data_IF_844148355879
#
_entry.id   IF_844148355879
#
_cell.length_a   1.000
_cell.length_b   1.000
_cell.length_c   1.000
_cell.angle_alpha   90.00
_cell.angle_beta   90.00
_cell.angle_gamma   90.00
#
_symmetry.space_group_name_H-M   'P 1'
#
loop_
_entity.id
_entity.type
_entity.pdbx_description
1 polymer ?
#
# COMPACT_ATOMS: atom_id res chain seq x y z
N UNK A 1 -4.16 -30.02 -11.47
CA UNK A 1 -5.15 -27.97 -11.24
C UNK A 1 -3.83 -27.22 -10.75
N UNK A 2 -3.71 -26.11 -12.01
CA UNK A 2 -2.92 -25.28 -11.91
C UNK A 2 -3.15 -24.50 -10.41
N UNK A 3 -1.85 -24.64 -9.96
CA UNK A 3 -2.17 -23.62 -8.73
C UNK A 3 -1.38 -22.36 -8.91
N UNK A 4 -2.77 -21.20 -8.47
CA UNK A 4 -2.53 -19.84 -8.62
C UNK A 4 -1.31 -19.35 -8.33
N UNK A 5 -0.20 -18.38 -9.31
CA UNK A 5 0.67 -18.44 -8.46
C UNK A 5 0.72 -17.45 -7.56
N UNK A 6 1.94 -17.33 -6.70
CA UNK A 6 2.27 -16.67 -5.69
C UNK A 6 3.23 -15.91 -5.80
N UNK A 7 3.59 -14.63 -4.40
CA UNK A 7 4.58 -13.94 -4.62
C UNK A 7 5.92 -14.42 -5.11
N UNK A 8 6.05 -16.00 -4.11
CA UNK A 8 7.74 -16.29 -4.43
C UNK A 8 7.67 -16.76 -6.17
N UNK A 9 6.41 -17.55 -6.62
CA UNK A 9 6.79 -18.00 -7.88
C UNK A 9 7.07 -16.30 -9.18
N UNK A 10 6.20 -15.24 -8.95
CA UNK A 10 6.47 -13.75 -9.72
C UNK A 10 7.43 -12.76 -9.42
N UNK A 11 7.97 -12.63 -8.29
CA UNK A 11 9.14 -11.69 -7.97
C UNK A 11 10.13 -12.67 -6.80
N UNK A 12 10.02 -14.12 -6.68
CA UNK A 12 10.88 -14.98 -5.94
C UNK A 12 12.55 -14.62 -6.24
N UNK A 13 12.66 -14.61 -7.64
CA UNK A 13 14.53 -14.17 -8.49
C UNK A 13 14.56 -12.69 -7.81
N UNK A 14 13.94 -12.05 -7.83
CA UNK A 14 14.14 -10.62 -7.26
C UNK A 14 15.27 -10.84 -6.17
N UNK A 15 14.46 -11.41 -5.27
CA UNK A 15 15.12 -11.73 -3.87
C UNK A 15 17.01 -11.94 -3.93
N UNK A 16 17.68 -12.88 -5.07
CA UNK A 16 18.80 -13.09 -5.13
C UNK A 16 19.50 -12.01 -5.91
N UNK A 17 19.17 -10.72 -6.48
CA UNK A 17 19.87 -10.05 -6.89
C UNK A 17 20.29 -9.17 -6.36
N UNK A 18 21.60 -8.26 -6.56
CA UNK A 18 22.64 -7.90 -5.67
C UNK A 18 21.81 -7.05 -5.19
N UNK A 19 21.22 -5.88 -5.72
CA UNK A 19 20.69 -4.60 -5.40
C UNK A 19 19.69 -4.88 -4.21
N UNK A 20 18.39 -5.90 -4.20
CA UNK A 20 17.86 -6.40 -3.05
C UNK A 20 18.33 -6.56 -2.17
N UNK A 21 19.77 -7.65 -2.04
CA UNK A 21 20.19 -8.28 -0.92
C UNK A 21 20.96 -7.08 -0.22
N UNK A 22 22.25 -6.00 -1.08
CA UNK A 22 22.03 -4.99 -1.19
C UNK A 22 21.98 -4.17 0.02
N UNK A 23 20.51 -4.13 -0.31
CA UNK A 23 18.93 -2.95 0.43
C UNK A 23 19.07 -3.79 1.99
N UNK A 24 18.77 -4.62 1.84
CA UNK A 24 18.70 -5.77 3.09
C UNK A 24 19.49 -5.65 4.11
N UNK A 25 20.80 -6.20 3.31
CA UNK A 25 22.10 -5.57 4.05
C UNK A 25 22.32 -4.39 4.80
N UNK A 26 21.83 -3.13 3.92
CA UNK A 26 22.23 -2.31 3.75
C UNK A 26 21.05 -1.95 5.30
N UNK A 27 20.05 -2.00 5.59
CA UNK A 27 19.14 -2.05 6.55
C UNK A 27 19.05 -2.52 7.79
N UNK A 28 19.70 -3.63 7.64
CA UNK A 28 20.35 -4.33 8.58
C UNK A 28 21.67 -3.94 9.22
N UNK A 29 22.47 -3.42 7.94
CA UNK A 29 23.76 -2.56 9.08
C UNK A 29 23.41 -1.18 9.95
N UNK A 30 22.37 -0.40 9.58
CA UNK A 30 21.42 0.50 10.29
C UNK A 30 21.06 0.49 11.33
N UNK A 31 20.74 -0.79 11.56
CA UNK A 31 19.64 -1.24 12.66
C UNK A 31 21.06 -1.48 13.83
N UNK A 32 21.99 -2.77 13.35
CA UNK A 32 23.51 -2.63 14.02
C UNK A 32 24.19 -1.63 14.75
N UNK A 33 24.15 -0.25 14.14
CA UNK A 33 24.69 0.45 14.55
C UNK A 33 23.71 1.29 15.56
N UNK A 34 22.75 0.82 16.28
CA UNK A 34 21.58 1.58 16.96
C UNK A 34 20.85 2.47 15.99
N UNK A 35 20.80 2.48 14.80
CA UNK A 35 19.25 2.77 14.59
C UNK A 35 18.29 2.53 14.55
N UNK A 36 17.35 3.38 14.95
CA UNK A 36 16.12 2.96 15.20
C UNK A 36 15.07 3.33 13.65
N UNK A 37 15.05 1.79 12.55
CA UNK A 37 14.40 1.63 12.29
C UNK A 37 12.97 1.41 11.58
N UNK A 38 12.30 1.78 10.79
CA UNK A 38 10.77 1.30 10.83
C UNK A 38 10.72 0.95 9.37
N UNK A 39 9.74 -0.04 9.24
CA UNK A 39 8.87 -0.94 10.61
C UNK A 39 9.67 -2.01 11.27
N UNK A 40 9.78 -2.71 12.12
CA UNK A 40 10.68 -3.22 12.84
C UNK A 40 10.58 -4.61 11.65
N UNK A 41 11.58 -5.34 11.66
CA UNK A 41 12.07 -6.24 10.72
C UNK A 41 10.87 -7.24 10.38
N UNK A 42 10.34 -7.77 11.81
CA UNK A 42 9.14 -8.80 11.07
C UNK A 42 7.86 -8.28 9.89
N UNK A 43 7.76 -7.22 9.88
CA UNK A 43 6.55 -5.65 9.49
C UNK A 43 6.71 -5.54 8.46
N UNK A 44 8.31 -5.49 7.60
CA UNK A 44 8.75 -4.86 6.71
C UNK A 44 7.77 -5.74 5.45
N UNK A 45 7.91 -6.82 5.23
CA UNK A 45 6.65 -7.26 3.96
C UNK A 45 5.62 -7.49 4.57
N UNK A 46 4.97 -6.96 5.80
CA UNK A 46 3.29 -7.77 5.78
C UNK A 46 2.69 -7.20 4.56
N UNK A 47 2.71 -6.39 3.90
CA UNK A 47 1.45 -6.16 2.72
C UNK A 47 1.56 -7.95 1.86
N UNK A 48 2.83 -8.03 1.92
CA UNK A 48 2.62 -9.60 0.71
C UNK A 48 2.20 -10.92 1.85
N UNK A 49 2.43 -10.72 2.93
CA UNK A 49 1.64 -11.50 4.00
C UNK A 49 0.26 -11.70 3.51
N UNK A 50 -0.12 -10.67 4.33
CA UNK A 50 -1.82 -10.36 4.69
C UNK A 50 -2.32 -10.39 2.86
N UNK A 51 -1.47 -9.92 2.09
CA UNK A 51 -2.37 -10.23 0.17
C UNK A 51 -1.75 -10.73 -0.22
N UNK A 52 -2.24 -11.75 -0.37
CA UNK A 52 -1.35 -13.14 -1.47
C UNK A 52 -1.38 -12.42 -2.88
N UNK A 53 -0.29 -13.03 -3.70
CA UNK A 53 -0.12 -12.57 -5.57
C UNK A 53 -1.62 -12.89 -6.14
N UNK A 54 -2.57 -14.16 -5.78
CA UNK A 54 -3.72 -14.68 -6.07
C UNK A 54 -4.89 -13.60 -6.16
N UNK A 55 -4.53 -13.29 -4.46
CA UNK A 55 -5.99 -12.11 -3.86
C UNK A 55 -6.08 -11.16 -4.06
N UNK A 56 -4.58 -10.37 -4.94
CA UNK A 56 -4.64 -8.77 -5.40
C UNK A 56 -6.33 -8.28 -5.88
N UNK A 57 -6.99 -7.64 -5.80
CA UNK A 57 -7.83 -7.08 -6.48
C UNK A 57 -7.45 -5.24 -6.55
N UNK A 58 -7.11 -4.53 -5.34
CA UNK A 58 -6.71 -3.17 -5.50
C UNK A 58 -5.53 -3.21 -5.14
N UNK A 59 -4.93 -2.21 -5.38
CA UNK A 59 -3.43 -1.52 -5.14
C UNK A 59 -3.32 -0.05 -4.68
N UNK A 60 -3.08 0.09 -3.60
CA UNK A 60 -2.89 1.44 -3.19
C UNK A 60 -1.59 1.87 -2.88
N UNK A 61 -0.26 2.34 -3.32
CA UNK A 61 0.84 2.85 -3.28
C UNK A 61 0.50 4.01 -2.00
N UNK A 62 1.56 4.13 -1.13
CA UNK A 62 2.04 5.08 -0.39
C UNK A 62 3.91 5.03 -0.38
N UNK A 63 4.73 6.46 -0.14
CA UNK A 63 5.53 6.41 -0.33
C UNK A 63 6.58 5.42 0.31
N UNK A 64 6.70 6.15 1.45
CA UNK A 64 7.24 6.01 2.53
C UNK A 64 6.54 4.93 3.97
N UNK A 65 7.79 4.59 4.74
CA UNK A 65 6.30 4.31 6.03
C UNK A 65 6.83 5.47 7.18
N UNK A 66 5.71 5.67 7.83
CA UNK A 66 5.90 6.53 9.33
C UNK A 66 6.93 6.55 9.54
N UNK A 67 7.52 7.48 10.32
CA UNK A 67 8.96 7.81 11.00
C UNK A 67 8.44 7.85 12.21
N UNK A 68 7.81 7.64 12.98
CA UNK A 68 7.18 8.21 14.75
C UNK A 68 7.20 6.78 14.73
N UNK A 69 7.74 6.87 16.18
CA UNK A 69 7.50 5.47 17.03
C UNK A 69 6.02 4.48 17.17
N UNK A 70 5.80 3.28 16.70
CA UNK A 70 4.49 2.70 16.73
C UNK A 70 3.58 2.73 15.53
N UNK A 71 4.14 3.41 14.78
CA UNK A 71 3.06 4.16 13.56
C UNK A 71 3.47 3.02 12.82
N UNK A 72 4.37 2.56 11.54
CA UNK A 72 4.67 1.55 10.71
C UNK A 72 4.61 0.20 11.17
N UNK A 73 3.82 -0.66 10.62
CA UNK A 73 3.67 -2.32 10.30
C UNK A 73 3.71 -2.92 9.03
N UNK A 74 3.61 -1.85 8.27
CA UNK A 74 4.43 -2.72 6.77
C UNK A 74 3.00 -2.49 5.71
N UNK A 75 1.83 -1.81 6.07
CA UNK A 75 1.23 -1.52 5.74
C UNK A 75 0.89 0.20 5.29
N UNK A 76 0.62 0.24 3.84
CA UNK A 76 0.95 1.88 3.82
C UNK A 76 -0.44 2.91 3.96
N UNK A 77 -0.35 4.18 3.97
CA UNK A 77 -1.81 4.57 5.46
C UNK A 77 -1.67 4.20 7.01
N UNK A 78 -1.50 2.79 6.90
CA UNK A 78 -1.88 2.11 8.40
C UNK A 78 -0.79 2.48 9.29
N UNK A 79 -1.34 2.39 10.60
CA UNK A 79 -1.03 2.90 11.76
C UNK A 79 -0.98 1.78 12.30
N UNK A 80 -0.15 0.83 13.65
CA UNK A 80 -0.53 0.17 14.82
C UNK A 80 -1.73 0.46 15.93
N UNK A 81 -2.97 -0.43 16.41
CA UNK A 81 -3.58 0.40 17.52
C UNK A 81 -3.27 0.85 18.32
N UNK A 82 -4.12 2.21 18.84
CA UNK A 82 -3.28 3.14 20.16
C UNK A 82 -2.53 4.30 19.69
N UNK A 83 -2.39 4.55 18.25
CA UNK A 83 -1.41 5.07 17.53
C UNK A 83 -2.67 6.49 17.31
N UNK A 84 -2.33 7.86 17.51
CA UNK A 84 -2.79 8.78 16.56
C UNK A 84 -3.17 8.64 15.03
N UNK A 85 -4.25 8.55 14.50
CA UNK A 85 -4.44 8.77 13.04
C UNK A 85 -3.89 9.29 12.52
N UNK A 86 -3.17 9.65 11.14
CA UNK A 86 -2.25 10.56 11.08
C UNK A 86 -3.04 11.06 10.12
N UNK A 87 -2.27 12.44 9.68
CA UNK A 87 -3.57 13.38 8.82
C UNK A 87 -4.51 13.29 7.64
N UNK A 88 -3.34 12.37 6.83
CA UNK A 88 -3.75 11.83 5.59
C UNK A 88 -5.00 10.69 6.01
N UNK A 89 -4.73 9.76 6.63
CA UNK A 89 -5.75 8.77 6.97
C UNK A 89 -6.71 9.35 7.48
N UNK A 90 -6.73 10.41 8.21
CA UNK A 90 -7.77 11.38 8.60
C UNK A 90 -9.00 11.79 7.91
N UNK A 91 -7.74 12.03 6.29
CA UNK A 91 -8.65 12.61 5.14
C UNK A 91 -9.09 11.38 4.15
N UNK A 92 -8.85 10.22 4.06
CA UNK A 92 -8.79 9.10 3.54
C UNK A 92 -10.37 8.70 3.96
N UNK A 93 -10.39 9.09 5.95
CA UNK A 93 -12.00 8.53 6.61
C UNK A 93 -13.01 9.69 6.26
N UNK A 94 -12.84 10.86 6.01
CA UNK A 94 -13.54 11.58 5.42
C UNK A 94 -13.91 11.14 3.84
N UNK A 95 -13.08 11.11 2.82
CA UNK A 95 -13.35 10.53 1.80
C UNK A 95 -14.63 9.37 2.12
N UNK A 96 -14.22 8.28 2.96
CA UNK A 96 -14.77 7.30 3.00
C UNK A 96 -16.43 7.44 3.14
N UNK A 97 -16.40 8.34 4.05
CA UNK A 97 -17.47 8.61 5.46
C UNK A 97 -18.74 8.93 3.97
N UNK A 98 -18.01 9.94 2.82
CA UNK A 98 -18.82 10.62 2.00
C UNK A 98 -19.38 9.71 1.14
N UNK A 99 -18.59 8.59 0.59
CA UNK A 99 -18.27 7.92 -0.61
C UNK A 99 -19.15 6.20 -0.39
N UNK A 100 -19.06 6.04 0.17
CA UNK A 100 -19.47 4.93 1.69
C UNK A 100 -20.73 4.66 2.11
N UNK A 101 -21.87 4.08 1.79
CA UNK A 101 -23.18 4.28 3.03
C UNK A 101 -22.77 3.60 3.83
N UNK A 102 -23.24 4.50 5.16
CA UNK A 102 -22.88 4.04 6.51
C UNK A 102 -22.13 3.92 7.33
N UNK A 103 -20.73 4.12 6.27
CA UNK A 103 -19.38 4.27 6.88
C UNK A 103 -19.10 5.25 8.03
N UNK A 104 -18.75 4.20 9.28
CA UNK A 104 -18.63 4.88 9.92
C UNK A 104 -16.94 4.87 10.76
N UNK A 105 -16.03 6.22 11.01
CA UNK A 105 -15.24 6.46 11.26
C UNK A 105 -14.38 5.99 12.56
N UNK A 106 -13.65 5.19 12.62
CA UNK A 106 -12.98 4.26 13.64
C UNK A 106 -12.52 5.43 14.51
N UNK A 107 -12.12 4.65 15.96
CA UNK A 107 -11.15 5.78 16.42
C UNK A 107 -9.26 4.97 16.57
N UNK A 108 -9.57 4.26 15.44
CA UNK A 108 -8.00 3.87 15.03
C UNK A 108 -7.65 3.84 13.37
N UNK A 109 -6.35 3.70 13.47
CA UNK A 109 -5.80 3.70 12.06
C UNK A 109 -5.48 2.63 11.50
N UNK A 110 -5.94 0.94 12.13
CA UNK A 110 -5.10 0.11 11.53
C UNK A 110 -6.25 -0.39 10.17
N UNK A 111 -5.55 -1.23 9.38
CA UNK A 111 -6.07 -1.15 8.23
C UNK A 111 -6.04 -2.38 7.34
N UNK A 112 -5.07 -3.44 8.82
CA UNK A 112 -5.25 -4.92 8.30
C UNK A 112 -6.58 -5.27 7.06
N UNK A 113 -7.89 -5.47 8.01
CA UNK A 113 -9.29 -5.89 7.30
C UNK A 113 -9.03 -5.40 5.73
N UNK A 114 -8.60 -4.31 5.43
CA UNK A 114 -8.36 -4.51 4.00
C UNK A 114 -7.63 -4.97 3.12
N UNK A 115 -6.27 -5.37 3.84
CA UNK A 115 -5.25 -6.08 3.14
C UNK A 115 -5.53 -7.57 3.18
N UNK A 116 -6.38 -8.05 4.05
CA UNK A 116 -6.81 -9.62 3.97
C UNK A 116 -8.54 -9.85 2.89
N UNK A 117 -9.01 -8.78 2.62
CA UNK A 117 -9.35 -9.05 1.25
C UNK A 117 -8.88 -8.62 0.25
N UNK A 118 -8.09 -8.50 -0.09
CA UNK A 118 -6.94 -8.43 -1.25
C UNK A 118 -6.36 -6.78 -1.92
N UNK A 119 -6.83 -5.83 -0.76
CA UNK A 119 -6.09 -4.29 -0.83
C UNK A 119 -4.47 -4.52 -0.38
N UNK A 120 -3.71 -4.43 -1.83
CA UNK A 120 -1.98 -4.63 -1.32
C UNK A 120 -2.24 -3.14 -1.11
N UNK A 121 -1.79 -3.16 0.21
CA UNK A 121 -1.29 -1.18 0.75
C UNK A 121 0.21 -1.10 0.72
N UNK A 122 0.89 -1.37 -0.03
CA UNK A 122 2.37 -1.08 -0.44
C UNK A 122 2.73 0.44 -0.81
N UNK A 123 3.99 0.19 0.42
CA UNK A 123 5.14 1.67 0.16
C UNK A 123 5.78 1.08 -0.62
N UNK A 124 6.04 2.33 -1.56
CA UNK A 124 7.12 2.13 -2.82
C UNK A 124 9.35 2.29 -1.94
N UNK A 125 8.50 3.01 -1.26
CA UNK A 125 9.96 2.18 -0.21
C UNK A 125 9.55 1.63 1.09
N UNK A 126 10.53 0.72 1.76
CA UNK A 126 9.78 -0.48 2.66
C UNK A 126 10.38 0.14 4.00
N UNK A 127 11.46 0.81 4.14
CA UNK A 127 12.19 1.02 5.48
C UNK A 127 12.45 2.90 5.45
N UNK A 128 12.58 2.84 6.94
CA UNK A 128 12.89 4.76 6.98
C UNK A 128 13.37 4.59 8.32
N UNK A 129 14.55 5.40 8.35
CA UNK A 129 15.10 5.47 9.74
C UNK A 129 13.82 7.24 10.50
N UNK A 130 14.09 6.60 11.88
CA UNK A 130 13.13 7.07 13.00
C UNK A 130 13.30 8.70 12.52
N UNK A 131 12.19 9.35 12.31
CA UNK A 131 12.41 11.16 12.62
C UNK A 131 13.00 11.76 10.80
N UNK A 132 13.26 10.80 9.93
CA UNK A 132 14.25 11.07 9.31
C UNK A 132 13.42 10.62 7.88
N UNK A 133 11.93 11.31 7.19
CA UNK A 133 11.38 11.13 6.00
C UNK A 133 12.21 10.88 4.91
N UNK A 134 12.27 9.72 3.97
CA UNK A 134 12.70 9.60 2.65
C UNK A 134 14.74 9.30 2.78
N UNK A 135 14.78 8.98 3.78
CA UNK A 135 16.13 8.52 4.10
C UNK A 135 16.14 7.34 3.97
N UNK A 136 15.37 6.68 3.12
CA UNK A 136 16.19 4.89 2.18
C UNK A 136 15.60 4.91 1.30
N UNK A 137 14.96 6.47 0.86
CA UNK A 137 14.29 6.22 -0.87
C UNK A 137 15.37 5.78 -1.37
N UNK A 138 16.78 5.93 -2.17
CA UNK A 138 17.66 5.43 -2.51
C UNK A 138 18.88 3.99 -2.01
N UNK A 139 18.04 3.29 -1.53
CA UNK A 139 18.60 2.02 -1.07
C UNK A 139 18.19 0.96 -2.32
N UNK A 140 17.45 1.06 -2.79
CA UNK A 140 16.88 -0.51 -3.64
C UNK A 140 15.46 -0.99 -3.93
N UNK A 141 14.63 -0.49 -2.85
CA UNK A 141 13.50 -0.80 -2.66
C UNK A 141 12.74 -0.30 -3.73
N UNK A 142 12.42 0.78 -4.56
CA UNK A 142 11.86 1.77 -5.40
C UNK A 142 12.04 0.66 -6.75
N UNK A 143 13.32 -0.08 -7.09
CA UNK A 143 13.49 -0.95 -8.10
C UNK A 143 12.57 -2.34 -7.45
N UNK A 144 12.79 -2.58 -6.65
CA UNK A 144 11.92 -3.76 -6.08
C UNK A 144 10.14 -3.90 -5.90
N UNK A 145 9.89 -2.49 -5.71
CA UNK A 145 8.27 -2.60 -5.76
C UNK A 145 8.04 -2.46 -6.90
N UNK A 146 8.89 -1.41 -8.00
CA UNK A 146 8.81 -1.92 -9.47
C UNK A 146 8.14 -2.87 -10.30
N UNK A 147 9.08 -3.49 -9.38
CA UNK A 147 9.03 -5.41 -10.12
C UNK A 147 7.75 -6.15 -9.75
N UNK A 148 7.25 -5.41 -8.37
CA UNK A 148 6.19 -5.82 -7.87
C UNK A 148 4.74 -5.41 -8.70
N UNK A 149 5.10 -4.20 -9.14
CA UNK A 149 3.84 -3.36 -9.70
C UNK A 149 3.74 -4.11 -11.00
N UNK A 150 5.39 -4.07 -11.88
CA UNK A 150 5.08 -5.32 -13.02
C UNK A 150 4.74 -6.41 -12.96
N UNK A 151 4.82 -7.17 -12.59
CA UNK A 151 4.53 -8.72 -11.84
C UNK A 151 2.84 -8.64 -11.72
N UNK A 152 2.00 -7.83 -11.10
CA UNK A 152 0.71 -7.66 -11.32
C UNK A 152 0.05 -6.97 -12.34
N UNK A 153 0.96 -6.04 -13.12
CA UNK A 153 0.78 -5.79 -14.27
C UNK A 153 0.51 -6.79 -15.99
N UNK A 154 1.66 -7.82 -15.60
CA UNK A 154 1.81 -8.56 -16.44
C UNK A 154 0.95 -10.08 -16.52
N UNK A 155 0.73 -10.32 -14.82
CA UNK A 155 0.15 -11.95 -14.92
C UNK A 155 -1.38 -11.62 -14.05
N UNK A 156 -1.83 -10.49 -13.81
CA UNK A 156 -3.01 -10.45 -13.38
C UNK A 156 -3.88 -9.60 -14.40
N UNK A 157 -5.29 -9.74 -13.58
CA UNK A 157 -6.40 -9.22 -14.88
C UNK A 157 -7.24 -8.03 -14.49
N UNK A 158 -7.49 -7.57 -14.57
CA UNK A 158 -8.60 -6.37 -13.36
C UNK A 158 -8.55 -6.11 -12.66
N UNK A 159 -7.19 -5.60 -11.96
CA UNK A 159 -6.74 -5.21 -10.71
C UNK A 159 -7.05 -3.74 -10.46
N UNK A 160 -7.68 -3.10 -9.78
CA UNK A 160 -7.60 -1.95 -9.47
C UNK A 160 -6.93 -0.85 -8.94
N UNK A 161 -5.77 -0.25 -9.61
CA UNK A 161 -4.95 0.82 -8.77
C UNK A 161 -5.36 2.08 -8.85
N UNK A 162 -5.54 2.43 -6.85
CA UNK A 162 -6.01 3.97 -6.67
C UNK A 162 -4.74 4.57 -6.74
N UNK A 163 -4.01 5.72 -7.29
CA UNK A 163 -2.87 6.23 -7.49
C UNK A 163 -2.87 7.66 -7.18
N UNK A 164 -2.82 7.87 -5.79
CA UNK A 164 -2.59 9.46 -5.13
C UNK A 164 -1.70 10.45 -4.88
N UNK A 165 -1.59 10.96 -5.83
CA UNK A 165 -0.54 12.83 -5.90
C UNK A 165 0.79 11.78 -6.84
N UNK A 166 1.50 12.75 -7.08
CA UNK A 166 2.03 12.34 -8.35
C UNK A 166 3.14 11.28 -8.41
N UNK A 167 3.67 11.40 -6.93
CA UNK A 167 4.28 9.94 -6.92
C UNK A 167 4.23 8.77 -7.36
N UNK A 168 2.76 8.14 -6.76
CA UNK A 168 2.15 7.34 -6.95
C UNK A 168 1.81 6.71 -8.36
N UNK A 169 1.31 8.10 -9.13
CA UNK A 169 1.05 8.38 -10.49
C UNK A 169 2.16 7.90 -11.70
N UNK A 170 3.00 8.27 -10.68
CA UNK A 170 4.89 8.32 -11.82
C UNK A 170 5.05 6.68 -11.73
N UNK A 171 4.82 6.62 -10.71
CA UNK A 171 5.39 4.94 -10.24
C UNK A 171 4.71 4.02 -10.99
N UNK A 172 3.39 4.13 -11.28
CA UNK A 172 2.13 3.24 -11.93
C UNK A 172 1.71 4.10 -13.41
N UNK A 173 2.80 4.36 -14.10
CA UNK A 173 2.95 5.36 -15.56
C UNK A 173 2.92 3.79 -16.36
N UNK A 174 3.47 2.62 -16.13
CA UNK A 174 3.43 1.68 -16.90
C UNK A 174 2.57 0.78 -17.10
N UNK A 175 1.79 1.11 -16.07
CA UNK A 175 0.25 -0.42 -15.71
C UNK A 175 -0.32 -0.12 -17.34
N UNK A 176 -0.78 -1.64 -17.93
CA UNK A 176 -1.64 -1.70 -18.78
C UNK A 176 -2.85 -1.33 -18.67
N UNK A 177 -3.58 -0.39 -19.11
CA UNK A 177 -5.22 -0.14 -19.02
C UNK A 177 -6.07 -0.60 -19.37
N UNK A 178 -5.47 -1.24 -20.96
CA UNK A 178 -5.94 -2.83 -21.31
C UNK A 178 -6.60 -3.46 -20.62
N UNK A 179 -6.01 -3.82 -19.82
CA UNK A 179 -5.42 -4.94 -18.16
C UNK A 179 -6.72 -4.79 -17.10
N UNK A 180 -6.19 -3.60 -17.10
CA UNK A 180 -6.49 -3.08 -15.32
C UNK A 180 -6.97 -1.41 -15.38
N UNK A 181 -7.46 -1.34 -14.45
CA UNK A 181 -8.29 -0.03 -13.76
C UNK A 181 -7.23 1.07 -13.37
N UNK A 182 -6.97 2.23 -13.47
CA UNK A 182 -6.13 3.31 -13.11
C UNK A 182 -7.04 4.12 -12.80
N UNK A 183 -7.05 4.64 -11.44
CA UNK A 183 -8.01 5.79 -10.76
C UNK A 183 -7.03 7.02 -9.96
N UNK A 184 -6.82 8.16 -10.20
CA UNK A 184 -5.91 8.86 -10.31
C UNK A 184 -6.57 9.52 -9.30
N UNK A 185 -6.29 10.56 -8.38
CA UNK A 185 -6.54 11.87 -7.58
C UNK A 185 -5.18 12.49 -6.94
N UNK A 186 -5.33 13.97 -6.57
CA UNK A 186 -4.43 14.55 -5.64
C UNK A 186 -4.24 13.68 -4.43
N UNK A 187 -2.98 13.59 -3.73
CA UNK A 187 -2.48 12.56 -2.75
C UNK A 187 -3.76 13.21 -1.06
N UNK A 188 -3.71 12.79 -0.89
CA UNK A 188 -5.17 12.54 0.48
C UNK A 188 -4.55 13.61 1.98
N UNK A 189 -3.14 14.23 1.87
CA UNK A 189 -2.38 14.87 2.80
C UNK A 189 -3.22 15.55 2.63
N UNK A 190 -3.40 16.48 4.33
CA UNK A 190 -3.89 18.38 4.11
C UNK A 190 -2.98 19.24 3.19
N UNK A 191 -2.21 18.83 2.51
CA UNK A 191 -1.48 20.02 1.31
C UNK A 191 -2.32 19.81 0.14
N UNK A 192 -3.09 18.66 -0.02
CA UNK A 192 -4.20 18.47 -1.56
C UNK A 192 -4.77 17.88 -1.30
N UNK A 193 -5.57 17.23 -0.29
CA UNK A 193 -7.01 16.34 -0.58
C UNK A 193 -7.78 16.90 -0.85
N UNK A 194 -8.28 18.41 -0.54
CA UNK A 194 -9.12 19.67 -1.07
C UNK A 194 -8.99 19.64 -2.54
N UNK A 195 -7.87 19.08 -3.21
CA UNK A 195 -7.78 19.77 -4.48
C UNK A 195 -8.52 18.94 -5.73
N UNK A 196 -9.16 17.58 -4.80
CA UNK A 196 -9.99 16.89 -5.60
C UNK A 196 -9.71 15.55 -4.78
N UNK A 197 -9.09 14.66 -4.19
CA UNK A 197 -9.14 13.80 -3.20
C UNK A 197 -10.51 13.36 -2.26
N UNK A 198 -10.94 14.31 -1.81
CA UNK A 198 -11.89 14.37 -1.20
C UNK A 198 -13.05 14.96 -2.47
N UNK A 199 -14.02 13.97 -2.69
CA UNK A 199 -15.01 13.45 -3.54
C UNK A 199 -14.77 12.94 -4.64
N UNK A 200 -13.31 12.46 -5.06
CA UNK A 200 -13.02 11.24 -6.02
C UNK A 200 -13.73 10.12 -5.85
N UNK A 201 -14.03 9.56 -5.21
CA UNK A 201 -15.20 8.47 -4.97
C UNK A 201 -14.59 6.91 -5.46
N UNK A 202 -13.17 7.26 -5.26
CA UNK A 202 -12.60 6.07 -5.60
C UNK A 202 -12.80 4.82 -4.65
N UNK A 203 -13.29 4.58 -3.44
CA UNK A 203 -13.68 3.51 -3.00
C UNK A 203 -14.87 2.33 -3.64
N UNK A 204 -16.10 3.66 -3.86
CA UNK A 204 -17.10 2.97 -4.25
C UNK A 204 -17.01 2.74 -6.15
N UNK A 205 -16.20 3.51 -6.69
CA UNK A 205 -15.77 3.06 -8.06
C UNK A 205 -15.22 1.86 -8.38
N UNK A 206 -14.09 1.42 -7.09
CA UNK A 206 -13.37 0.36 -6.96
C UNK A 206 -14.11 -0.71 -6.60
N UNK A 207 -14.98 -0.89 -5.91
CA UNK A 207 -16.25 -1.50 -5.86
C UNK A 207 -16.71 -1.60 -7.42
N UNK A 208 -17.81 -0.93 -8.04
CA UNK A 208 -17.92 -0.83 -9.22
C UNK A 208 -17.28 -1.73 -10.24
N UNK A 209 -15.76 -1.60 -10.43
CA UNK A 209 -15.06 -2.31 -11.42
C UNK A 209 -14.75 -3.35 -10.72
N UNK A 210 -14.60 -3.77 -9.76
CA UNK A 210 -14.65 -5.36 -9.45
C UNK A 210 -15.77 -6.42 -9.56
N UNK A 211 -17.01 -5.00 -8.99
CA UNK A 211 -18.43 -6.18 -9.45
C UNK A 211 -19.09 -6.67 -10.74
N UNK A 212 -18.44 -5.55 -11.67
CA UNK A 212 -18.74 -5.20 -13.24
C UNK A 212 -17.68 -6.92 -13.72
N UNK A 213 -16.82 -7.24 -13.21
CA UNK A 213 -15.73 -8.79 -13.35
C UNK A 213 -16.24 -10.04 -12.73
N UNK A 214 -17.19 -9.52 -11.87
CA UNK A 214 -17.60 -11.05 -10.97
C UNK A 214 -16.59 -10.95 -9.49
N UNK A 215 -16.47 -10.51 -9.49
CA UNK A 215 -15.20 -10.39 -8.24
C UNK A 215 -16.37 -9.81 -6.81
N UNK A 216 -15.76 -10.33 -5.83
CA UNK A 216 -15.92 -9.59 -4.54
C UNK A 216 -16.04 -8.38 -4.72
N UNK A 217 -16.64 -7.64 -3.56
CA UNK A 217 -16.01 -5.85 -3.72
C UNK A 217 -15.57 -5.83 -2.40
N UNK A 218 -14.79 -5.08 -2.18
CA UNK A 218 -14.20 -4.71 -0.88
C UNK A 218 -14.88 -3.68 0.15
N UNK A 219 -15.26 -4.47 1.14
CA UNK A 219 -15.63 -4.05 2.74
C UNK A 219 -14.85 -3.50 3.15
N UNK A 220 -14.83 -1.88 2.76
CA UNK A 220 -14.30 -0.57 2.87
C UNK A 220 -14.68 -0.59 4.49
N UNK A 221 -15.49 -0.55 5.23
CA UNK A 221 -16.17 -0.64 6.24
C UNK A 221 -14.62 -1.03 7.68
N UNK A 222 -14.59 -0.46 8.27
CA UNK A 222 -13.57 -1.45 9.73
C UNK A 222 -14.40 -1.46 10.76
N UNK A 223 -13.83 -2.44 11.39
CA UNK A 223 -14.02 -3.05 12.77
C UNK A 223 -13.98 -1.55 13.75
N UNK A 224 -15.03 -1.23 14.61
CA UNK A 224 -14.78 -0.03 15.72
C UNK A 224 -13.41 -0.21 16.56
N UNK A 225 -13.27 -1.45 17.21
CA UNK A 225 -11.92 -2.08 17.82
C UNK A 225 -11.26 -2.82 17.31
N UNK A 226 -9.95 -2.73 17.43
CA UNK A 226 -8.87 -3.54 16.64
C UNK A 226 -7.80 -4.27 18.24
#
# INVERSE_FOLDING_TARGET
>A
MNQSPTWHDVIGEEKKLSYFVDTLNFVESERSVGKTIYPPSKDVFNAFRYTEFSDVKVVILGQDPYHGPNQAHGLCFSVLPGVRTPPSLVNIYKELAQDIDGFEIPQHGFLQSWAEQGVLLLNTVLTVEQGKAHSHSKTGWEAFTDKVIEAINMHQQGVVFLLWGAHAQKKGRFIDRSKHHVLVAPHPSPLSAHRGFLGCKHFSQANQLLTAQGKEPINWHLPMTV
#
